data_IF_429535989999
#
_entry.id   IF_429535989999
#
_cell.length_a   1.000
_cell.length_b   1.000
_cell.length_c   1.000
_cell.angle_alpha   90.00
_cell.angle_beta   90.00
_cell.angle_gamma   90.00
#
_symmetry.space_group_name_H-M   'P 1'
#
loop_
_entity.id
_entity.type
_entity.pdbx_description
1 polymer ?
#
# COMPACT_ATOMS: atom_id res chain seq x y z
N UNK A 1 -12.19 -13.07 5.50
CA UNK A 1 -11.19 -11.86 5.67
C UNK A 1 -10.28 -11.95 7.02
N UNK A 2 -11.33 -11.55 8.05
CA UNK A 2 -10.89 -12.11 9.53
C UNK A 2 -10.12 -13.23 9.90
N UNK A 3 -11.14 -14.54 9.50
CA UNK A 3 -10.72 -15.77 9.45
C UNK A 3 -10.25 -16.63 8.93
N UNK A 4 -9.39 -16.02 7.51
CA UNK A 4 -8.65 -16.33 6.51
C UNK A 4 -7.84 -17.27 7.00
N UNK A 5 -7.26 -18.61 6.44
CA UNK A 5 -6.40 -19.55 7.05
C UNK A 5 -5.42 -18.33 5.87
N UNK A 6 -3.89 -18.26 6.64
CA UNK A 6 -2.97 -17.50 5.66
C UNK A 6 -1.48 -18.04 6.23
N UNK A 7 -1.45 -19.40 5.42
CA UNK A 7 0.05 -20.11 5.29
C UNK A 7 0.95 -19.59 4.65
N UNK A 8 0.92 -18.19 4.27
CA UNK A 8 2.09 -17.37 3.73
C UNK A 8 2.24 -16.32 4.77
N UNK A 9 3.26 -16.03 5.48
CA UNK A 9 3.41 -14.88 5.75
C UNK A 9 3.92 -14.26 4.95
N UNK A 10 4.14 -13.59 3.66
CA UNK A 10 3.98 -13.03 3.04
C UNK A 10 4.28 -12.61 1.26
N UNK A 11 4.38 -12.20 1.01
CA UNK A 11 3.88 -12.54 -0.68
C UNK A 11 4.46 -11.44 -1.59
N UNK A 12 5.16 -11.64 -2.84
CA UNK A 12 5.77 -10.90 -3.69
C UNK A 12 5.02 -11.28 -5.29
N UNK A 13 4.45 -10.10 -5.41
CA UNK A 13 3.55 -10.17 -6.72
C UNK A 13 5.08 -9.33 -7.84
N UNK A 14 5.70 -9.87 -8.84
CA UNK A 14 6.25 -8.94 -9.52
C UNK A 14 7.57 -9.81 -10.58
N UNK A 15 8.30 -8.96 -11.26
CA UNK A 15 9.03 -9.15 -12.53
C UNK A 15 9.84 -8.80 -11.71
N UNK A 16 11.47 -9.21 -12.08
CA UNK A 16 12.82 -8.71 -12.44
C UNK A 16 12.88 -7.39 -13.11
N UNK A 17 13.82 -6.33 -12.81
CA UNK A 17 13.87 -5.69 -13.75
C UNK A 17 15.59 -5.32 -14.36
N UNK A 18 16.07 -6.11 -15.22
CA UNK A 18 17.37 -6.47 -15.55
C UNK A 18 18.17 -4.69 -15.80
N UNK A 19 16.81 -4.17 -16.86
CA UNK A 19 17.66 -2.76 -16.95
C UNK A 19 17.72 -2.03 -16.46
N UNK A 20 17.47 -1.90 -15.07
CA UNK A 20 17.16 -1.32 -13.85
C UNK A 20 18.14 -1.69 -12.17
N UNK A 21 19.61 -1.61 -12.71
CA UNK A 21 20.13 -2.41 -11.59
C UNK A 21 20.12 -1.60 -10.40
N UNK A 22 19.84 -0.49 -10.30
CA UNK A 22 19.74 0.08 -8.82
C UNK A 22 17.63 -0.19 -8.30
N UNK A 23 17.34 -1.07 -9.30
CA UNK A 23 15.65 -2.05 -8.58
C UNK A 23 15.97 -2.82 -7.48
N UNK A 24 15.14 -2.58 -6.34
CA UNK A 24 15.07 -3.21 -4.83
C UNK A 24 14.57 -5.02 -5.23
N UNK A 25 13.90 -5.20 -6.38
CA UNK A 25 12.84 -5.66 -6.57
C UNK A 25 13.48 -7.27 -6.98
N UNK A 26 14.76 -6.92 -7.13
CA UNK A 26 15.79 -8.29 -7.50
C UNK A 26 16.15 -8.66 -6.59
N UNK A 27 16.77 -7.80 -5.20
CA UNK A 27 16.51 -8.28 -3.99
C UNK A 27 15.67 -8.97 -3.36
N UNK A 28 14.14 -8.19 -3.35
CA UNK A 28 12.77 -8.79 -2.37
C UNK A 28 12.92 -10.13 -3.31
N UNK A 29 12.93 -10.66 -4.94
CA UNK A 29 12.56 -11.98 -5.28
C UNK A 29 13.83 -13.03 -4.88
N UNK A 30 14.64 -12.55 -4.06
CA UNK A 30 16.08 -13.40 -4.48
C UNK A 30 15.47 -13.52 -2.75
N UNK A 31 15.42 -13.08 -1.73
CA UNK A 31 15.38 -13.07 -0.45
C UNK A 31 13.42 -14.07 -0.25
N UNK A 32 12.42 -13.68 -1.34
CA UNK A 32 11.30 -14.85 -1.61
C UNK A 32 11.44 -15.59 -1.75
N UNK A 33 12.54 -16.33 -2.73
CA UNK A 33 12.36 -17.15 -3.00
C UNK A 33 13.73 -18.39 -2.25
N UNK A 34 14.16 -17.67 -1.52
CA UNK A 34 14.98 -18.37 -0.73
C UNK A 34 14.59 -18.69 0.81
N UNK A 35 13.03 -17.63 1.03
CA UNK A 35 11.86 -18.22 2.04
C UNK A 35 11.17 -18.98 1.89
N UNK A 36 11.25 -20.08 3.01
CA UNK A 36 10.06 -20.96 2.96
C UNK A 36 8.54 -20.99 3.40
N UNK A 37 8.58 -19.33 3.59
CA UNK A 37 7.27 -18.61 4.50
C UNK A 37 7.04 -17.44 3.65
N UNK A 38 7.75 -17.46 2.27
CA UNK A 38 7.36 -16.00 1.24
C UNK A 38 6.76 -17.03 0.00
N UNK A 39 5.78 -15.97 -0.54
CA UNK A 39 5.16 -16.63 -1.69
C UNK A 39 5.30 -16.24 -3.04
N UNK A 40 6.49 -16.62 -3.76
CA UNK A 40 6.44 -15.88 -4.83
C UNK A 40 5.60 -15.82 -5.88
N UNK A 41 4.61 -14.96 -6.77
CA UNK A 41 4.52 -14.77 -7.96
C UNK A 41 4.82 -14.23 -9.35
N UNK A 42 5.86 -14.82 -9.81
CA UNK A 42 6.55 -14.72 -11.05
C UNK A 42 6.14 -13.95 -12.02
N UNK A 43 5.47 -12.28 -12.49
CA UNK A 43 4.67 -11.67 -13.34
C UNK A 43 5.68 -11.47 -14.51
N UNK A 44 6.93 -12.28 -14.82
CA UNK A 44 7.46 -12.44 -16.11
C UNK A 44 7.03 -12.46 -17.38
N UNK A 45 7.38 -11.97 -18.75
CA UNK A 45 6.49 -12.80 -19.78
C UNK A 45 6.29 -13.76 -20.04
N UNK A 46 5.06 -14.53 -20.65
CA UNK A 46 4.88 -15.46 -20.71
C UNK A 46 4.29 -16.24 -19.63
N UNK A 47 4.01 -15.44 -18.34
CA UNK A 47 2.69 -15.67 -17.04
C UNK A 47 1.89 -15.33 -17.03
N UNK A 48 0.48 -16.01 -17.15
CA UNK A 48 -0.70 -15.69 -17.05
C UNK A 48 -0.56 -15.61 -15.27
N UNK A 49 0.10 -15.42 -14.99
CA UNK A 49 -0.24 -15.48 -13.31
C UNK A 49 -0.36 -13.97 -12.45
N UNK A 50 -0.07 -13.03 -13.36
CA UNK A 50 -0.51 -11.86 -12.60
C UNK A 50 -1.55 -10.56 -13.14
N UNK A 51 -1.55 -11.52 -14.66
CA UNK A 51 -2.57 -10.65 -15.42
C UNK A 51 -3.72 -10.94 -14.98
N UNK A 52 -4.10 -12.38 -14.77
CA UNK A 52 -5.08 -13.04 -13.83
C UNK A 52 -5.54 -12.56 -13.02
N UNK A 53 -6.71 -11.53 -12.49
CA UNK A 53 -6.89 -10.89 -11.00
C UNK A 53 -7.45 -11.95 -9.98
N UNK A 54 -7.66 -13.09 -10.31
CA UNK A 54 -7.99 -14.28 -9.21
C UNK A 54 -6.94 -14.99 -9.00
N UNK A 55 -5.73 -14.84 -9.52
CA UNK A 55 -4.55 -15.47 -8.81
C UNK A 55 -3.63 -14.89 -8.00
N UNK A 56 -3.81 -13.40 -8.28
CA UNK A 56 -3.23 -12.65 -7.37
C UNK A 56 -4.16 -12.56 -6.25
N UNK A 57 -5.23 -12.17 -6.09
CA UNK A 57 -6.45 -12.67 -5.16
C UNK A 57 -6.24 -13.88 -4.37
N UNK A 58 -6.11 -14.89 -4.64
CA UNK A 58 -6.07 -15.82 -4.51
C UNK A 58 -4.47 -16.30 -3.34
N UNK A 59 -3.44 -16.03 -3.57
CA UNK A 59 -2.18 -15.52 -3.14
C UNK A 59 -2.09 -14.58 -2.18
N UNK A 60 -2.61 -13.20 -2.05
CA UNK A 60 -2.69 -11.99 -1.26
C UNK A 60 -3.58 -12.82 -0.49
N UNK A 61 -4.72 -13.04 -0.67
CA UNK A 61 -5.59 -13.71 0.52
C UNK A 61 -5.24 -15.21 1.27
N UNK A 62 -4.29 -15.43 0.80
CA UNK A 62 -3.58 -16.86 1.72
C UNK A 62 -2.16 -16.25 2.50
N UNK A 63 -1.90 -14.87 2.35
CA UNK A 63 -0.43 -14.23 3.16
C UNK A 63 -0.73 -12.89 4.00
N UNK A 64 0.09 -12.79 4.84
CA UNK A 64 0.21 -12.26 6.12
C UNK A 64 0.02 -10.92 5.50
N UNK A 65 1.51 -10.31 4.68
CA UNK A 65 1.87 -9.41 4.37
C UNK A 65 2.04 -9.60 2.86
N UNK A 66 1.96 -8.17 2.35
CA UNK A 66 2.18 -8.41 0.72
C UNK A 66 3.27 -7.70 1.08
N UNK A 67 4.32 -7.50 -0.34
CA UNK A 67 5.46 -6.97 -0.62
C UNK A 67 4.87 -6.03 -1.45
N UNK A 68 5.14 -4.20 -1.56
CA UNK A 68 4.95 -3.23 -2.42
C UNK A 68 5.95 -2.12 -2.78
N UNK A 69 6.73 -2.69 -3.46
CA UNK A 69 8.18 -1.99 -3.50
C UNK A 69 7.78 -1.04 -4.68
N UNK A 70 8.74 0.02 -4.79
CA UNK A 70 8.17 1.12 -6.19
C UNK A 70 8.67 0.81 -6.90
N UNK A 71 7.71 1.26 -8.34
CA UNK A 71 7.63 1.29 -9.27
C UNK A 71 8.33 2.15 -10.13
N UNK A 72 8.46 2.26 -11.47
CA UNK A 72 8.22 3.59 -12.10
C UNK A 72 7.87 5.44 -11.78
N UNK A 73 6.51 4.93 -10.87
CA UNK A 73 5.73 5.77 -9.83
C UNK A 73 5.95 5.32 -8.84
N UNK A 74 5.40 5.64 -7.58
CA UNK A 74 5.03 5.78 -6.45
C UNK A 74 3.71 4.93 -5.90
N UNK A 75 3.00 5.05 -7.23
CA UNK A 75 1.61 4.39 -7.39
C UNK A 75 1.50 3.05 -7.64
N UNK A 76 0.67 2.02 -7.15
CA UNK A 76 0.67 0.81 -8.08
C UNK A 76 -0.79 0.19 -7.42
N UNK A 77 -1.09 -0.57 -8.84
CA UNK A 77 -2.54 -1.26 -8.39
C UNK A 77 -2.47 -2.14 -7.35
N UNK A 78 -1.16 -3.03 -7.75
CA UNK A 78 -1.29 -4.22 -6.31
C UNK A 78 -1.06 -3.62 -4.80
N UNK A 79 -1.17 -2.35 -4.80
CA UNK A 79 -1.33 -1.72 -2.97
C UNK A 79 -3.01 -2.03 -2.92
N UNK A 80 -3.87 -1.85 -3.95
CA UNK A 80 -5.25 -1.53 -3.69
C UNK A 80 -5.48 -3.25 -3.95
N UNK A 81 -4.88 -4.05 -4.64
CA UNK A 81 -5.06 -5.76 -4.52
C UNK A 81 -4.85 -6.09 -3.31
N UNK A 82 -3.83 -5.35 -2.03
CA UNK A 82 -3.50 -6.35 -1.07
C UNK A 82 -4.63 -5.69 -0.41
N UNK A 83 -4.83 -4.49 0.04
CA UNK A 83 -5.58 -4.37 0.86
C UNK A 83 -7.40 -5.08 0.58
N UNK A 84 -7.83 -4.93 -0.52
CA UNK A 84 -8.86 -5.56 -1.16
C UNK A 84 -8.88 -7.32 -0.62
N UNK A 85 -8.09 -7.78 -0.68
CA UNK A 85 -7.86 -8.84 -0.10
C UNK A 85 -7.04 -9.50 1.40
N UNK A 86 -7.10 -8.15 2.36
CA UNK A 86 -6.75 -8.25 3.79
C UNK A 86 -5.65 -8.47 3.53
N UNK A 87 -4.78 -8.59 2.87
CA UNK A 87 -3.09 -8.64 2.80
C UNK A 87 -2.81 -7.06 3.52
N UNK A 88 -1.82 -7.02 4.74
CA UNK A 88 -1.14 -5.92 4.71
C UNK A 88 0.05 -5.37 3.91
N UNK A 89 -0.62 -4.32 3.80
CA UNK A 89 0.94 -3.53 2.57
C UNK A 89 2.23 -3.34 3.20
N UNK A 90 3.23 -3.90 2.62
CA UNK A 90 4.72 -3.64 2.75
C UNK A 90 5.05 -2.62 2.42
N UNK A 91 5.52 -1.17 2.20
CA UNK A 91 5.95 -0.43 1.80
C UNK A 91 7.30 0.01 1.92
N UNK A 92 8.27 -0.14 0.72
CA UNK A 92 9.38 0.29 0.86
C UNK A 92 10.17 1.75 0.67
N UNK A 93 9.31 2.75 0.18
CA UNK A 93 9.74 4.12 -0.12
C UNK A 93 8.69 5.00 0.48
N UNK A 94 9.35 5.86 1.12
CA UNK A 94 7.82 7.36 1.67
C UNK A 94 6.85 7.80 0.79
N UNK A 95 6.94 7.93 -0.59
CA UNK A 95 6.30 8.60 -1.42
C UNK A 95 5.18 7.53 -1.60
N UNK A 96 5.72 5.86 -1.54
CA UNK A 96 4.23 5.14 -1.49
C UNK A 96 3.56 5.14 -0.28
N UNK A 97 4.64 5.10 1.14
CA UNK A 97 3.76 4.89 2.04
C UNK A 97 3.07 6.00 2.90
N UNK A 98 3.46 6.96 2.19
CA UNK A 98 2.83 8.65 2.83
C UNK A 98 2.09 9.33 2.43
N UNK A 99 2.41 9.78 0.81
CA UNK A 99 2.69 10.32 -0.02
C UNK A 99 1.15 10.37 -0.85
N UNK A 100 0.94 8.77 -0.91
CA UNK A 100 -0.71 8.31 -1.59
C UNK A 100 -1.72 8.49 -1.08
N UNK A 101 -3.00 8.88 -1.26
CA UNK A 101 -4.53 8.63 -1.64
C UNK A 101 -4.76 9.18 -0.12
N UNK A 102 -4.06 10.70 0.25
CA UNK A 102 -4.54 10.93 1.85
C UNK A 102 -5.44 11.33 2.10
N UNK A 103 -6.65 11.03 1.03
CA UNK A 103 -8.29 11.22 1.26
C UNK A 103 -8.45 9.91 1.66
N UNK A 104 -8.44 9.15 1.21
CA UNK A 104 -9.04 7.68 1.52
C UNK A 104 -8.37 7.04 2.42
N UNK A 105 -6.69 6.85 2.84
CA UNK A 105 -6.20 6.46 3.46
C UNK A 105 -6.17 6.68 5.39
N UNK A 106 -5.70 6.10 6.06
CA UNK A 106 -5.55 7.30 7.88
C UNK A 106 -3.92 7.71 7.82
N UNK A 107 -4.20 8.76 8.16
CA UNK A 107 -2.80 9.56 8.74
C UNK A 107 -1.57 8.48 8.96
N UNK A 108 -1.87 7.78 9.70
CA UNK A 108 -1.08 7.21 10.94
C UNK A 108 -1.31 6.02 10.07
N UNK A 109 0.07 5.79 8.84
CA UNK A 109 0.57 4.28 8.41
C UNK A 109 0.81 3.50 8.91
N UNK A 110 1.31 3.47 10.15
CA UNK A 110 1.80 1.92 10.96
C UNK A 110 0.34 0.72 11.37
N UNK A 111 -1.10 1.89 11.40
CA UNK A 111 -2.28 1.02 11.74
C UNK A 111 -3.04 0.27 10.89
N UNK A 112 -1.87 0.24 9.42
CA UNK A 112 -2.56 -0.71 8.43
C UNK A 112 -1.63 -1.21 7.29
N UNK A 113 -0.09 -0.83 7.84
CA UNK A 113 1.09 -0.75 6.65
C UNK A 113 2.11 -1.59 7.27
N UNK A 114 2.89 -2.14 6.77
CA UNK A 114 4.36 -2.49 7.55
C UNK A 114 5.32 -1.33 6.63
N UNK A 115 5.80 -0.60 7.19
CA UNK A 115 7.39 0.43 6.35
C UNK A 115 8.50 0.32 6.36
N UNK A 116 9.50 -0.38 5.19
CA UNK A 116 10.91 -0.92 5.60
C UNK A 116 11.43 -0.23 4.50
N UNK A 117 12.41 1.00 5.16
CA UNK A 117 12.71 1.95 4.50
C UNK A 117 14.07 1.72 3.65
N UNK A 118 13.74 1.42 2.36
CA UNK A 118 15.07 1.05 1.29
C UNK A 118 15.16 2.11 0.16
N UNK A 119 16.04 2.53 0.48
CA UNK A 119 16.05 4.30 -0.58
C UNK A 119 17.01 3.17 -2.13
N UNK A 120 17.85 2.16 -1.78
CA UNK A 120 18.34 1.70 -2.89
C UNK A 120 18.90 0.23 -2.72
N UNK A 121 19.28 -0.70 -3.81
CA UNK A 121 19.41 -1.95 -3.61
C UNK A 121 21.04 -2.08 -2.00
N UNK A 122 21.42 -1.46 -1.86
CA UNK A 122 22.62 -1.76 -0.64
C UNK A 122 21.91 -0.83 0.54
N UNK A 123 21.07 -0.17 0.81
CA UNK A 123 19.93 -0.13 2.07
C UNK A 123 18.85 -1.10 2.37
N UNK A 124 19.05 -2.33 1.43
CA UNK A 124 17.95 -3.78 1.35
C UNK A 124 18.42 -4.30 2.66
N UNK A 125 17.59 -4.43 3.64
CA UNK A 125 17.89 -5.21 4.76
C UNK A 125 18.14 -7.00 3.88
N UNK A 126 18.60 -7.20 5.39
CA UNK A 126 19.37 -8.74 5.06
C UNK A 126 18.11 -9.47 5.26
N UNK A 127 17.36 -9.68 6.02
CA UNK A 127 16.13 -10.54 5.52
C UNK A 127 14.65 -9.70 5.84
N UNK A 128 13.92 -9.64 4.96
CA UNK A 128 12.59 -9.06 5.19
C UNK A 128 11.61 -10.03 5.82
N UNK A 129 12.22 -11.52 5.89
CA UNK A 129 11.42 -12.01 6.89
C UNK A 129 11.48 -11.95 8.09
N UNK A 130 13.07 -11.78 8.73
CA UNK A 130 12.74 -11.50 10.25
C UNK A 130 12.24 -10.02 11.07
N UNK A 131 12.06 -9.34 10.17
CA UNK A 131 11.52 -8.18 10.29
C UNK A 131 10.12 -8.45 10.18
N UNK A 132 9.33 -8.86 9.69
CA UNK A 132 8.17 -9.14 9.36
C UNK A 132 7.47 -10.21 10.49
N UNK A 133 8.78 -11.15 10.88
CA UNK A 133 8.40 -12.08 12.33
C UNK A 133 8.74 -11.36 13.97
N UNK A 134 9.51 -10.12 13.26
CA UNK A 134 9.72 -8.96 14.84
C UNK A 134 8.32 -8.61 15.07
N UNK A 135 7.20 -8.46 14.21
CA UNK A 135 5.91 -7.78 14.20
C UNK A 135 5.22 -8.93 15.10
N UNK A 136 4.62 -7.97 16.76
CA UNK A 136 3.52 -8.85 17.59
C UNK A 136 2.28 -9.00 16.32
N UNK A 137 1.83 -10.40 17.27
CA UNK A 137 0.10 -11.30 17.00
C UNK A 137 -0.40 -10.31 16.83
N UNK A 138 -0.46 -9.21 17.89
CA UNK A 138 -1.48 -8.61 17.87
C UNK A 138 -1.65 -7.05 17.44
N UNK A 139 -0.66 -6.77 16.61
CA UNK A 139 -0.01 -5.69 16.03
C UNK A 139 -0.48 -5.79 14.75
N UNK A 140 -0.23 -7.34 14.14
CA UNK A 140 -0.71 -8.15 12.61
C UNK A 140 -2.14 -8.01 12.87
N UNK A 141 -2.80 -8.55 13.67
CA UNK A 141 -4.66 -8.19 13.96
C UNK A 141 -4.86 -6.96 13.69
N UNK A 142 -4.41 -5.84 14.33
CA UNK A 142 -4.74 -4.61 14.90
C UNK A 142 -4.36 -3.88 13.06
N UNK A 143 -3.48 -4.17 12.52
CA UNK A 143 -3.23 -3.89 11.38
C UNK A 143 -3.93 -4.69 10.10
N UNK A 144 -4.63 -5.83 10.74
CA UNK A 144 -5.57 -6.25 9.40
C UNK A 144 -6.94 -5.55 9.50
N UNK A 145 -7.54 -5.51 10.73
CA UNK A 145 -8.27 -5.15 10.81
C UNK A 145 -8.74 -3.49 10.44
N UNK A 146 -7.57 -2.43 10.74
CA UNK A 146 -7.87 -1.71 9.60
C UNK A 146 -7.54 -1.28 8.34
N UNK A 147 -6.82 -2.62 7.99
CA UNK A 147 -7.14 -3.25 6.28
C UNK A 147 -8.55 -3.03 5.92
N UNK A 148 -8.89 -3.84 6.61
CA UNK A 148 -10.52 -4.37 6.36
C UNK A 148 -11.52 -2.91 6.26
N UNK A 149 -11.59 -2.08 7.01
CA UNK A 149 -11.71 -1.06 7.56
C UNK A 149 -11.70 -0.13 6.50
N UNK A 150 -10.40 -0.03 5.73
CA UNK A 150 -10.17 0.92 4.11
C UNK A 150 -11.27 -0.11 3.25
N UNK A 151 -11.38 -1.00 3.03
CA UNK A 151 -11.51 -1.23 1.97
C UNK A 151 -13.15 -0.64 0.78
N UNK A 152 -14.02 -0.44 2.08
CA UNK A 152 -15.43 0.68 2.04
C UNK A 152 -14.92 1.79 0.90
N UNK A 153 -13.41 2.38 1.62
CA UNK A 153 -13.15 3.72 1.16
C UNK A 153 -12.06 3.88 -0.34
N UNK A 154 -11.79 2.49 -0.75
CA UNK A 154 -11.30 2.03 -2.23
C UNK A 154 -11.92 1.76 -3.14
N UNK A 155 -13.29 1.41 -2.69
CA UNK A 155 -13.92 0.82 -3.82
C UNK A 155 -15.52 1.86 -3.98
N UNK A 156 -15.51 1.07 -5.50
CA UNK A 156 -17.26 2.30 -5.59
C UNK A 156 -18.56 1.07 -5.12
N UNK A 157 -19.30 1.64 -4.61
CA UNK A 157 -20.08 1.03 -4.22
C UNK A 157 -20.80 0.59 -5.34
N UNK A 158 -22.05 -0.69 -5.18
CA UNK A 158 -22.84 -0.86 -6.24
C UNK A 158 -24.09 -0.71 -5.89
N UNK A 159 -24.86 0.37 -6.55
CA UNK A 159 -25.91 1.28 -6.49
C UNK A 159 -27.05 0.25 -6.04
N UNK A 160 -26.70 -0.98 -6.90
CA UNK A 160 -28.25 -1.71 -6.54
C UNK A 160 -27.91 -2.72 -5.54
N UNK A 161 -26.86 -2.89 -4.85
CA UNK A 161 -26.70 -3.47 -3.93
C UNK A 161 -27.92 -2.64 -2.22
N UNK A 162 -28.44 -4.15 -1.99
CA UNK A 162 -29.45 -3.61 -0.34
C UNK A 162 -28.61 -3.50 0.58
N UNK A 163 -27.29 -2.98 1.15
CA UNK A 163 -26.45 -2.76 2.16
C UNK A 163 -26.70 -1.28 2.47
N UNK A 164 -26.31 -1.85 3.78
CA UNK A 164 -26.16 -0.44 4.47
C UNK A 164 -25.30 0.79 3.59
N UNK A 165 -25.46 1.61 3.70
CA UNK A 165 -24.94 2.70 3.25
C UNK A 165 -23.70 2.72 3.82
N UNK A 166 -22.42 2.90 2.99
CA UNK A 166 -20.96 3.21 3.85
C UNK A 166 -20.45 4.63 2.60
N UNK A 167 -19.88 5.25 3.41
CA UNK A 167 -19.34 6.47 2.44
C UNK A 167 -18.04 5.34 1.42
N UNK A 168 -18.18 5.56 -0.05
CA UNK A 168 -17.41 5.13 -0.63
C UNK A 168 -16.07 5.88 -1.25
N UNK A 169 -15.40 5.15 -2.09
CA UNK A 169 -14.11 6.08 -2.85
C UNK A 169 -15.04 7.25 -3.74
N UNK A 170 -15.70 7.08 -4.07
CA UNK A 170 -16.52 8.45 -4.89
C UNK A 170 -17.05 9.35 -4.31
N UNK A 171 -17.84 8.80 -3.22
CA UNK A 171 -18.23 9.78 -2.21
C UNK A 171 -17.12 10.42 -1.48
N UNK A 172 -16.24 9.77 -1.29
CA UNK A 172 -14.99 10.54 -0.04
C UNK A 172 -14.53 11.24 -1.17
N UNK A 173 -13.95 11.29 -2.10
CA UNK A 173 -13.23 12.36 -3.53
C UNK A 173 -14.24 13.54 -3.80
N UNK A 174 -15.52 13.81 -3.64
CA UNK A 174 -16.32 14.25 -3.97
C UNK A 174 -16.67 15.58 -2.56
N UNK A 175 -16.98 14.48 -1.52
CA UNK A 175 -16.80 15.55 -0.71
C UNK A 175 -15.25 15.88 0.10
N UNK A 176 -14.66 15.45 -0.34
CA UNK A 176 -13.13 16.40 -0.14
C UNK A 176 -12.72 17.78 -1.28
N UNK A 177 -13.44 17.13 -2.48
CA UNK A 177 -13.23 18.45 -3.15
C UNK A 177 -14.37 19.87 -2.90
N UNK A 178 -15.19 19.30 -2.21
CA UNK A 178 -16.92 20.19 -2.02
C UNK A 178 -15.71 21.07 -0.80
N UNK A 179 -15.06 20.29 0.18
CA UNK A 179 -14.65 21.01 1.80
C UNK A 179 -13.19 21.87 0.92
N UNK A 180 -12.74 21.46 0.23
CA UNK A 180 -11.46 22.31 -0.92
C UNK A 180 -12.40 23.55 -1.34
N UNK A 181 -13.50 23.31 -2.26
CA UNK A 181 -13.95 24.44 -2.45
C UNK A 181 -14.48 25.88 -1.82
N UNK A 182 -14.91 25.18 -0.37
CA UNK A 182 -15.54 25.92 0.97
C UNK A 182 -14.60 25.88 1.15
N UNK A 183 -13.54 26.15 1.81
CA UNK A 183 -12.40 26.04 2.43
C UNK A 183 -11.89 27.60 1.55
N UNK A 184 -11.64 27.51 0.49
CA UNK A 184 -11.24 28.42 -0.27
C UNK A 184 -11.91 29.71 -0.38
N UNK A 185 -12.94 29.28 -0.63
CA UNK A 185 -13.92 30.92 -0.62
C UNK A 185 -13.64 31.51 1.20
N UNK A 186 -13.61 30.98 1.72
CA UNK A 186 -13.13 30.99 3.25
C UNK A 186 -12.17 32.21 3.57
N UNK A 187 -11.17 31.41 2.58
CA UNK A 187 -9.92 32.29 3.04
C UNK A 187 -10.05 33.64 2.12
N UNK A 188 -10.46 33.49 0.88
CA UNK A 188 -10.90 34.67 -0.45
C UNK A 188 -11.84 35.69 0.54
N UNK A 189 -12.71 35.17 1.31
CA UNK A 189 -13.56 36.57 2.18
C UNK A 189 -12.87 36.68 3.37
N UNK A 190 -11.78 36.26 3.85
CA UNK A 190 -11.33 36.90 5.21
C UNK A 190 -9.92 37.54 4.44
N UNK A 191 -9.96 37.97 3.15
CA UNK A 191 -9.00 38.86 2.38
C UNK A 191 -7.64 37.74 2.04
N UNK A 192 -7.30 36.51 2.90
CA UNK A 192 -6.53 35.62 2.93
C UNK A 192 -6.21 35.53 1.11
N UNK A 193 -4.34 34.63 1.00
CA UNK A 193 -4.36 34.35 -0.52
C UNK A 193 -4.95 32.91 -0.89
N UNK A 194 -6.21 32.48 -1.42
CA UNK A 194 -6.17 31.33 -1.58
C UNK A 194 -5.24 30.40 -2.38
N UNK A 195 -4.08 30.63 -2.63
CA UNK A 195 -3.01 30.03 -3.99
C UNK A 195 -2.09 29.46 -2.96
N UNK A 196 -2.15 29.38 -1.50
CA UNK A 196 -1.26 28.84 -0.58
C UNK A 196 -2.14 27.26 -0.43
N UNK A 197 -0.80 26.55 -0.37
CA UNK A 197 -1.63 25.02 -0.22
C UNK A 197 -1.70 24.45 -1.90
N UNK A 198 -2.09 25.29 -2.69
CA UNK A 198 -1.81 24.49 -3.99
C UNK A 198 -0.88 24.31 -4.89
N UNK A 199 0.58 24.80 -4.72
CA UNK A 199 1.89 24.78 -4.81
C UNK A 199 2.91 23.87 -3.83
N UNK A 200 2.30 23.87 -2.87
CA UNK A 200 3.17 22.61 -1.64
C UNK A 200 3.33 21.30 -2.27
N UNK A 201 4.96 21.41 -2.05
CA UNK A 201 5.52 20.14 -2.70
C UNK A 201 5.40 19.43 -1.77
N UNK A 202 4.79 18.10 -2.21
CA UNK A 202 4.97 17.23 -1.65
C UNK A 202 6.39 16.52 -0.71
N UNK A 203 7.01 16.74 -0.60
CA UNK A 203 8.65 16.92 -0.52
C UNK A 203 9.24 15.96 0.34
N UNK A 204 7.89 15.58 1.31
CA UNK A 204 8.05 14.54 2.52
C UNK A 204 8.27 12.67 1.73
N UNK A 205 7.77 12.76 0.38
CA UNK A 205 8.30 11.45 -0.51
C UNK A 205 9.34 11.24 -0.57
N UNK A 206 10.63 12.18 -0.27
CA UNK A 206 11.99 11.99 -0.51
C UNK A 206 12.88 12.03 0.75
N UNK A 207 11.82 12.02 2.02
CA UNK A 207 12.48 11.82 3.23
C UNK A 207 12.29 10.42 3.60
N UNK A 208 13.43 10.21 3.65
CA UNK A 208 13.79 8.42 4.44
C UNK A 208 14.20 8.77 6.04
N UNK A 209 13.28 8.05 6.61
CA UNK A 209 13.77 8.00 8.31
C UNK A 209 15.25 7.32 8.55
N UNK A 210 15.89 8.04 9.50
CA UNK A 210 17.22 7.63 9.53
C UNK A 210 17.56 6.76 10.65
N UNK A 211 16.34 6.15 10.84
CA UNK A 211 16.21 5.00 12.09
C UNK A 211 15.28 4.01 11.76
N UNK A 212 15.31 2.36 11.64
CA UNK A 212 13.84 1.67 11.68
C UNK A 212 13.94 1.44 13.20
N UNK A 213 12.80 2.29 13.95
CA UNK A 213 12.75 2.53 15.67
C UNK A 213 11.74 1.00 15.77
#
# INVERSE_FOLDING_TARGET
MRNQNRPYLFTFAGAPRPELEKSIRGKIIEQCQASRVCKFIDCSSGGKNCDNPVNVMREFQSSVYCLQPSGDSYTRRSIFDSILSGCIPVFFHPGSAYSQYIWHFPKNHTKYSVFIPVKDVKGMPESIEKILLGISKDEEVGMREEVIRLIPKIVYSNPKAKSESFEDAFDIAVKRILYRVEDVRRVIREGGDPSLGFADGDDYKYTFPQKIG
#
